data_IF_653830459908
#
_entry.id   IF_653830459908
#
_cell.length_a   1.000
_cell.length_b   1.000
_cell.length_c   1.000
_cell.angle_alpha   90.00
_cell.angle_beta   90.00
_cell.angle_gamma   90.00
#
_symmetry.space_group_name_H-M   'P 1'
#
loop_
_entity.id
_entity.type
_entity.pdbx_description
1 polymer ?
#
# COMPACT_ATOMS: atom_id res chain seq x y z
N UNK A 1 21.16 11.80 -50.05
CA UNK A 1 21.67 11.39 -49.10
C UNK A 1 21.37 12.15 -47.87
N UNK A 2 20.20 11.68 -47.21
CA UNK A 2 19.71 12.47 -45.78
C UNK A 2 19.51 11.20 -45.24
N UNK A 3 20.33 11.61 -43.68
CA UNK A 3 20.67 10.65 -42.61
C UNK A 3 18.97 10.78 -42.01
N UNK A 4 18.24 9.98 -41.13
CA UNK A 4 17.36 10.30 -40.66
C UNK A 4 18.06 10.14 -39.18
N UNK A 5 18.02 10.98 -38.61
CA UNK A 5 18.72 11.05 -37.23
C UNK A 5 16.99 10.28 -36.01
N UNK A 6 17.42 8.85 -36.28
CA UNK A 6 16.22 8.60 -35.18
C UNK A 6 16.60 8.80 -34.00
N UNK A 7 16.12 10.08 -33.26
CA UNK A 7 16.28 10.28 -31.50
C UNK A 7 15.52 9.14 -31.16
N UNK A 8 16.13 8.38 -30.62
CA UNK A 8 15.59 7.47 -29.39
C UNK A 8 14.88 8.47 -28.37
N UNK A 9 14.18 8.26 -28.26
CA UNK A 9 13.32 9.00 -26.57
C UNK A 9 13.65 7.70 -25.41
N UNK A 10 14.61 8.17 -24.72
CA UNK A 10 14.72 8.03 -23.44
C UNK A 10 13.58 8.05 -22.71
N UNK A 11 12.45 6.69 -22.91
CA UNK A 11 11.58 6.67 -21.61
C UNK A 11 12.45 6.87 -20.22
N UNK A 12 11.33 7.60 -19.85
CA UNK A 12 11.20 7.98 -17.89
C UNK A 12 10.94 6.26 -17.81
N UNK A 13 11.64 5.88 -17.42
CA UNK A 13 11.41 4.44 -17.10
C UNK A 13 11.10 4.78 -15.35
N UNK A 14 9.53 5.16 -15.21
CA UNK A 14 8.51 5.58 -13.79
C UNK A 14 9.05 3.77 -13.66
N UNK A 15 9.15 3.64 -12.13
CA UNK A 15 9.63 2.51 -11.27
C UNK A 15 8.69 1.20 -11.13
N UNK A 16 7.72 1.54 -12.22
CA UNK A 16 6.54 1.06 -12.84
C UNK A 16 7.00 -0.69 -12.78
N UNK A 17 6.35 -1.36 -12.95
CA UNK A 17 6.03 -2.80 -13.53
C UNK A 17 6.11 -2.36 -14.67
N UNK A 18 7.10 -3.22 -15.44
CA UNK A 18 6.45 -3.26 -16.89
C UNK A 18 5.91 -4.73 -17.53
N UNK A 19 5.71 -5.27 -18.43
CA UNK A 19 5.04 -6.43 -19.18
C UNK A 19 5.41 -7.22 -18.36
N UNK A 20 7.04 -7.38 -18.59
CA UNK A 20 7.46 -8.70 -17.94
C UNK A 20 7.41 -8.96 -16.79
N UNK A 21 7.55 -8.10 -16.07
CA UNK A 21 7.67 -8.00 -14.27
C UNK A 21 6.39 -8.79 -13.94
N UNK A 22 5.16 -7.52 -14.17
CA UNK A 22 3.40 -8.23 -14.73
C UNK A 22 3.38 -9.49 -14.66
N UNK A 23 4.11 -10.26 -15.74
CA UNK A 23 3.95 -11.54 -16.13
C UNK A 23 4.50 -12.64 -15.25
N UNK A 24 5.69 -11.93 -14.61
CA UNK A 24 6.73 -12.83 -13.68
C UNK A 24 6.14 -12.84 -12.44
N UNK A 25 5.26 -11.60 -11.83
CA UNK A 25 4.78 -11.51 -10.53
C UNK A 25 3.89 -12.54 -10.65
N UNK A 26 2.71 -12.70 -11.61
CA UNK A 26 1.69 -13.07 -11.93
C UNK A 26 1.45 -14.71 -11.68
N UNK A 27 2.82 -15.22 -12.25
CA UNK A 27 3.67 -16.68 -12.46
C UNK A 27 4.11 -16.82 -11.23
N UNK A 28 4.58 -15.94 -10.06
CA UNK A 28 4.88 -16.71 -9.22
C UNK A 28 4.16 -16.34 -7.70
N UNK A 29 2.62 -15.91 -7.83
CA UNK A 29 2.05 -15.55 -6.47
C UNK A 29 1.11 -16.84 -5.92
N UNK A 30 1.60 -16.48 -4.77
CA UNK A 30 1.20 -17.48 -3.99
C UNK A 30 -0.36 -16.88 -2.90
N UNK A 31 -0.97 -17.67 -3.03
CA UNK A 31 -3.04 -17.29 -2.73
C UNK A 31 -2.81 -17.61 -1.54
N UNK A 32 -4.10 -16.39 -1.03
CA UNK A 32 -4.11 -16.54 0.46
C UNK A 32 -5.80 -16.25 0.63
N UNK A 33 -6.43 -16.97 1.41
CA UNK A 33 -7.58 -16.26 1.84
C UNK A 33 -7.56 -15.32 3.30
N UNK A 34 -8.15 -14.20 3.32
CA UNK A 34 -8.77 -13.04 3.91
C UNK A 34 -9.49 -14.39 5.05
N UNK A 35 -8.82 -13.30 6.46
CA UNK A 35 -9.64 -14.30 7.89
C UNK A 35 -11.14 -13.64 7.70
N UNK A 36 -12.59 -14.58 8.13
CA UNK A 36 -14.14 -14.22 8.16
C UNK A 36 -14.07 -12.73 8.59
N UNK A 37 -13.21 -12.67 9.56
CA UNK A 37 -13.24 -11.11 10.36
C UNK A 37 -12.83 -9.93 9.39
N UNK A 38 -11.82 -10.18 8.48
CA UNK A 38 -11.17 -9.15 7.29
C UNK A 38 -12.21 -8.67 6.25
N UNK A 39 -13.22 -10.18 5.82
CA UNK A 39 -14.25 -10.16 4.42
C UNK A 39 -14.93 -8.95 4.82
N UNK A 40 -15.61 -9.79 6.46
CA UNK A 40 -17.00 -8.53 6.90
C UNK A 40 -16.32 -7.42 6.82
N UNK A 41 -15.49 -6.57 7.49
CA UNK A 41 -15.00 -5.96 7.18
C UNK A 41 -14.60 -4.89 6.12
N UNK A 42 -13.91 -5.25 4.98
CA UNK A 42 -14.07 -4.80 4.04
C UNK A 42 -15.56 -4.48 3.21
N UNK A 43 -16.60 -5.51 3.22
CA UNK A 43 -17.87 -5.80 2.80
C UNK A 43 -18.51 -4.46 3.32
N UNK A 44 -18.36 -4.19 4.94
CA UNK A 44 -18.87 -2.80 5.45
C UNK A 44 -18.19 -1.76 5.00
N UNK A 45 -17.22 -1.58 4.87
CA UNK A 45 -16.11 -0.81 4.13
C UNK A 45 -16.28 -0.21 2.48
N UNK A 46 -16.59 -1.01 1.88
CA UNK A 46 -16.61 -1.12 0.15
C UNK A 46 -18.07 -0.45 -0.04
N UNK A 47 -19.21 -1.45 0.90
CA UNK A 47 -20.50 -0.62 0.45
C UNK A 47 -21.12 0.40 1.30
N UNK A 48 -20.19 0.88 2.12
CA UNK A 48 -20.21 2.18 2.96
C UNK A 48 -20.47 3.60 2.35
N UNK A 49 -21.40 4.56 2.70
CA UNK A 49 -22.13 6.06 1.89
C UNK A 49 -21.12 6.86 2.42
N UNK A 50 -19.83 6.23 2.90
CA UNK A 50 -19.25 7.17 3.31
C UNK A 50 -18.82 8.52 3.14
N UNK A 51 -18.99 9.70 3.66
CA UNK A 51 -19.12 11.54 2.72
C UNK A 51 -17.00 11.26 2.77
N UNK A 52 -16.76 11.23 3.61
CA UNK A 52 -15.30 11.54 3.79
C UNK A 52 -14.44 10.73 3.84
N UNK A 53 -14.05 10.05 2.54
CA UNK A 53 -13.31 8.88 2.36
C UNK A 53 -11.74 9.77 1.90
N UNK A 54 -11.27 10.59 2.36
CA UNK A 54 -10.10 11.22 2.78
C UNK A 54 -9.66 10.34 4.30
N UNK A 55 -10.00 9.79 5.05
CA UNK A 55 -9.93 8.71 5.95
C UNK A 55 -8.75 7.97 5.62
N UNK A 56 -8.89 7.34 4.20
CA UNK A 56 -7.70 6.56 3.66
C UNK A 56 -6.40 7.08 3.73
N UNK A 57 -6.29 8.05 3.00
CA UNK A 57 -5.15 9.23 3.58
C UNK A 57 -4.58 9.04 4.57
N UNK A 58 -5.16 9.71 5.46
CA UNK A 58 -5.12 10.07 7.10
C UNK A 58 -4.21 8.50 7.76
N UNK A 59 -4.61 7.51 7.31
CA UNK A 59 -4.62 6.24 7.88
C UNK A 59 -3.37 5.74 7.48
N UNK A 60 -3.04 5.28 5.78
CA UNK A 60 -1.57 5.19 5.28
C UNK A 60 -0.52 6.31 5.91
N UNK A 61 -0.79 7.65 5.88
CA UNK A 61 0.49 8.50 6.16
C UNK A 61 0.93 8.17 7.77
N UNK A 62 -0.23 7.84 8.66
CA UNK A 62 -0.18 7.51 10.07
C UNK A 62 1.28 5.77 9.93
N UNK A 63 0.19 4.89 9.42
CA UNK A 63 0.71 4.30 9.17
C UNK A 63 2.43 3.84 8.82
N UNK A 64 2.73 4.82 7.44
CA UNK A 64 4.44 4.98 7.09
C UNK A 64 5.00 5.85 8.74
N UNK A 65 4.64 6.89 8.94
CA UNK A 65 5.07 7.66 10.24
C UNK A 65 5.38 6.66 11.09
N UNK A 66 4.42 5.47 11.53
CA UNK A 66 4.75 4.81 12.58
C UNK A 66 5.87 3.65 12.22
N UNK A 67 6.11 3.59 10.83
CA UNK A 67 7.26 2.56 10.38
C UNK A 67 8.49 3.16 10.61
N UNK A 68 8.49 5.07 10.16
CA UNK A 68 9.73 5.49 10.15
C UNK A 68 10.22 5.70 11.98
N UNK A 69 9.22 6.09 12.48
CA UNK A 69 9.38 6.01 13.94
C UNK A 69 10.19 4.82 14.54
N UNK A 70 9.55 3.91 14.69
CA UNK A 70 9.85 2.14 14.79
C UNK A 70 11.33 1.84 13.59
N UNK A 71 11.64 2.43 13.34
CA UNK A 71 12.76 2.17 12.34
C UNK A 71 13.62 3.04 13.22
N UNK A 72 13.30 4.77 13.49
CA UNK A 72 14.44 5.41 14.08
C UNK A 72 14.68 5.21 15.55
N UNK A 73 13.71 4.48 16.16
CA UNK A 73 13.90 4.11 17.53
C UNK A 73 15.32 2.78 17.41
N UNK A 74 14.72 2.22 16.61
CA UNK A 74 16.25 1.30 16.17
C UNK A 74 17.57 1.45 16.04
N UNK A 75 17.07 2.60 15.47
CA UNK A 75 18.73 3.06 14.72
C UNK A 75 19.71 3.94 16.18
N UNK A 76 19.10 4.09 16.93
CA UNK A 76 19.41 4.86 18.32
C UNK A 76 20.43 3.46 19.11
N UNK A 77 20.07 2.27 19.08
CA UNK A 77 20.71 0.87 19.58
C UNK A 77 21.86 0.37 18.46
N UNK A 78 21.22 0.80 17.42
CA UNK A 78 22.03 0.47 16.03
C UNK A 78 22.04 0.91 15.19
N UNK A 79 22.76 1.80 14.73
CA UNK A 79 23.23 3.04 13.26
C UNK A 79 22.93 1.65 12.10
N UNK A 80 23.62 0.43 11.88
CA UNK A 80 23.48 -0.24 10.79
C UNK A 80 22.46 -0.62 10.38
N UNK A 81 21.40 -0.67 11.14
CA UNK A 81 19.85 -0.41 10.51
C UNK A 81 19.25 0.05 9.49
N UNK A 82 20.11 0.97 9.37
CA UNK A 82 19.58 2.02 8.40
C UNK A 82 20.61 1.76 6.81
N UNK A 83 21.10 0.83 7.03
CA UNK A 83 22.07 0.71 6.11
C UNK A 83 22.12 1.42 4.75
N UNK A 84 22.17 0.83 3.64
CA UNK A 84 22.17 1.80 2.79
C UNK A 84 21.15 3.08 2.00
N UNK A 85 20.18 2.85 2.71
CA UNK A 85 18.98 4.01 2.69
C UNK A 85 18.70 4.54 4.00
N UNK A 86 19.60 5.72 4.31
CA UNK A 86 19.91 6.54 5.38
C UNK A 86 18.85 7.44 5.57
N UNK A 87 17.89 7.88 4.70
CA UNK A 87 17.22 8.88 4.61
C UNK A 87 15.73 8.30 5.64
N UNK A 88 14.65 8.80 6.16
CA UNK A 88 13.94 8.49 6.72
C UNK A 88 13.31 9.95 6.32
N UNK A 89 12.82 9.14 5.08
CA UNK A 89 11.30 9.79 4.30
C UNK A 89 10.16 9.66 3.92
N UNK A 90 8.70 9.96 3.60
CA UNK A 90 7.61 9.75 3.04
C UNK A 90 7.57 10.61 1.76
N UNK A 91 7.38 9.90 0.68
CA UNK A 91 6.53 10.25 -0.56
C UNK A 91 5.53 9.59 -1.20
N UNK A 92 4.14 11.03 -1.36
CA UNK A 92 3.11 10.52 -2.06
C UNK A 92 3.27 11.35 -3.81
N UNK A 93 2.66 10.38 -4.19
CA UNK A 93 3.11 10.43 -6.02
C UNK A 93 1.56 10.28 -6.40
N UNK A 94 1.20 10.60 -7.35
CA UNK A 94 0.01 10.50 -7.84
C UNK A 94 -0.05 10.18 -9.91
N UNK A 95 -0.26 9.28 -10.53
CA UNK A 95 -0.43 9.75 -11.79
C UNK A 95 -1.70 9.38 -12.52
N UNK A 96 -2.01 10.74 -12.81
CA UNK A 96 -3.84 10.83 -13.48
C UNK A 96 -3.95 9.93 -14.44
N UNK A 97 -2.94 9.75 -15.23
CA UNK A 97 -3.38 8.70 -16.49
C UNK A 97 -3.62 6.89 -16.70
N UNK A 98 -2.77 6.51 -15.02
CA UNK A 98 -2.68 5.42 -14.71
C UNK A 98 -3.64 5.13 -13.94
N UNK A 99 -4.41 6.26 -12.81
CA UNK A 99 -5.16 6.62 -12.17
C UNK A 99 -4.77 6.19 -10.90
N UNK A 100 -3.48 5.94 -10.64
CA UNK A 100 -2.80 5.48 -9.62
C UNK A 100 -2.07 6.86 -8.17
N UNK A 101 -2.68 6.37 -6.98
CA UNK A 101 -1.88 6.81 -5.94
C UNK A 101 -1.00 6.14 -5.01
N UNK A 102 0.06 6.76 -5.38
CA UNK A 102 1.37 5.65 -4.78
C UNK A 102 2.18 7.08 -3.21
N UNK A 103 2.20 6.03 -2.06
CA UNK A 103 2.70 6.48 -1.04
C UNK A 103 3.99 5.41 -0.59
N UNK A 104 4.93 5.89 -0.65
CA UNK A 104 6.05 5.36 -0.26
C UNK A 104 7.20 5.83 0.65
N UNK A 105 7.22 5.03 1.86
CA UNK A 105 8.07 5.35 2.86
C UNK A 105 9.49 4.23 3.05
N UNK A 106 10.75 4.93 3.77
CA UNK A 106 12.08 4.12 3.86
C UNK A 106 11.71 3.98 5.32
N UNK A 107 10.67 3.33 5.93
CA UNK A 107 10.76 3.15 7.32
C UNK A 107 11.27 2.02 7.48
N UNK A 108 11.09 0.95 8.14
CA UNK A 108 11.46 -0.51 8.66
C UNK A 108 10.77 -1.78 7.66
N UNK A 109 10.32 -1.57 6.58
CA UNK A 109 9.67 -2.56 6.12
C UNK A 109 9.00 -3.70 6.60
N UNK A 110 8.16 -4.56 5.79
CA UNK A 110 7.68 -5.89 6.07
C UNK A 110 8.35 -7.24 5.58
N UNK A 111 8.18 -8.20 6.34
CA UNK A 111 9.25 -9.16 5.45
C UNK A 111 7.54 -9.98 4.88
N UNK A 112 7.84 -11.19 4.29
CA UNK A 112 7.25 -12.29 3.92
C UNK A 112 6.23 -12.29 5.00
N UNK A 113 6.22 -12.73 5.90
CA UNK A 113 5.45 -13.41 6.88
C UNK A 113 4.49 -12.06 7.73
N UNK A 114 5.34 -10.87 7.77
CA UNK A 114 4.54 -9.26 8.05
C UNK A 114 3.44 -9.24 6.98
N UNK A 115 3.62 -9.35 5.62
CA UNK A 115 2.83 -8.70 5.08
C UNK A 115 1.72 -9.80 4.85
N UNK A 116 2.00 -11.30 5.12
CA UNK A 116 0.55 -12.22 5.46
C UNK A 116 -0.06 -11.72 6.76
N UNK A 117 0.72 -11.66 8.00
CA UNK A 117 0.07 -11.58 9.29
C UNK A 117 -0.10 -10.26 9.52
N UNK A 118 0.00 -9.08 8.95
CA UNK A 118 -0.59 -7.86 9.38
C UNK A 118 -1.42 -7.14 8.32
N UNK A 119 -1.30 -7.88 6.99
CA UNK A 119 -2.55 -7.64 5.76
C UNK A 119 -3.50 -8.38 5.67
N UNK A 120 -3.49 -9.68 5.96
CA UNK A 120 -4.25 -10.64 5.86
C UNK A 120 -4.86 -11.08 7.08
N UNK A 121 -4.32 -10.88 8.31
CA UNK A 121 -5.23 -11.84 9.18
C UNK A 121 -4.64 -10.40 10.42
N UNK A 122 -5.85 -9.46 10.33
CA UNK A 122 -6.16 -8.69 11.46
C UNK A 122 -6.24 -9.12 12.72
N UNK A 123 -5.67 -8.14 13.55
CA UNK A 123 -5.92 -9.02 14.92
C UNK A 123 -7.70 -9.11 15.77
N UNK A 124 -8.10 -10.19 15.96
CA UNK A 124 -9.14 -10.45 15.87
C UNK A 124 -10.13 -9.26 16.72
N UNK A 125 -9.74 -9.35 17.75
CA UNK A 125 -10.40 -8.38 18.98
C UNK A 125 -10.58 -6.78 17.96
N UNK A 126 -9.76 -6.51 17.50
CA UNK A 126 -9.70 -4.90 16.91
C UNK A 126 -10.91 -4.94 15.79
N UNK A 127 -10.52 -6.00 14.90
CA UNK A 127 -11.74 -5.80 13.87
C UNK A 127 -12.96 -6.28 14.16
N UNK A 128 -13.70 -6.73 15.51
CA UNK A 128 -14.61 -7.45 16.10
C UNK A 128 -14.99 -5.76 16.87
N UNK A 129 -14.31 -5.10 17.06
CA UNK A 129 -14.50 -4.20 18.02
C UNK A 129 -14.73 -3.32 17.28
N UNK A 130 -14.44 -3.03 15.81
CA UNK A 130 -14.53 -2.07 15.33
C UNK A 130 -16.18 -2.10 14.59
N UNK A 131 -16.57 -3.12 13.64
CA UNK A 131 -17.69 -4.01 13.50
C UNK A 131 -18.53 -3.40 14.35
N UNK A 132 -18.64 -3.64 15.88
CA UNK A 132 -19.77 -3.36 16.68
C UNK A 132 -19.99 -1.68 17.18
N UNK A 133 -18.59 -1.05 16.91
CA UNK A 133 -18.62 0.21 17.04
C UNK A 133 -19.13 1.23 15.76
N UNK A 134 -19.15 0.26 14.65
CA UNK A 134 -19.38 1.43 13.14
C UNK A 134 -21.32 1.02 13.20
N UNK A 135 -21.67 -0.11 13.40
CA UNK A 135 -23.27 -0.60 13.15
C UNK A 135 -23.51 0.53 14.53
N UNK A 136 -22.93 0.60 15.56
CA UNK A 136 -23.90 1.48 17.09
C UNK A 136 -23.93 3.36 16.21
N UNK A 137 -22.51 3.66 15.49
CA UNK A 137 -22.52 4.96 15.26
C UNK A 137 -22.47 5.26 13.92
N UNK A 138 -22.18 4.22 12.74
CA UNK A 138 -22.01 4.35 11.51
C UNK A 138 -20.67 5.30 11.24
N UNK A 139 -19.82 5.72 12.26
CA UNK A 139 -18.50 6.49 11.83
C UNK A 139 -17.00 5.31 12.10
N UNK A 140 -16.73 5.82 10.68
CA UNK A 140 -15.78 5.04 9.93
C UNK A 140 -14.38 5.87 10.79
N UNK A 141 -14.85 6.64 10.85
CA UNK A 141 -13.21 7.90 11.67
C UNK A 141 -12.44 6.93 13.14
N UNK A 142 -13.53 6.30 13.46
CA UNK A 142 -12.78 5.37 14.60
C UNK A 142 -11.69 4.33 13.90
N UNK A 143 -11.90 3.93 12.44
CA UNK A 143 -11.21 2.52 12.28
C UNK A 143 -9.35 2.82 12.56
N UNK A 144 -8.58 3.32 12.92
CA UNK A 144 -7.74 4.04 12.94
C UNK A 144 -7.44 3.34 14.63
N UNK A 145 -8.28 3.29 15.49
CA UNK A 145 -8.10 3.15 17.05
C UNK A 145 -8.09 1.66 17.34
N UNK A 146 -8.39 1.00 16.44
CA UNK A 146 -8.68 -0.18 16.23
C UNK A 146 -7.64 -1.24 15.54
N UNK A 147 -6.46 -0.44 15.18
CA UNK A 147 -5.91 -1.22 14.30
C UNK A 147 -6.05 -1.36 12.65
N UNK A 148 -7.50 -1.15 12.26
CA UNK A 148 -7.91 -1.48 10.79
C UNK A 148 -7.91 -0.48 10.22
N UNK A 149 -7.35 0.86 10.33
CA UNK A 149 -6.88 1.70 9.53
C UNK A 149 -6.61 1.62 8.09
N UNK A 150 -5.65 0.69 7.64
CA UNK A 150 -5.11 0.42 6.10
C UNK A 150 -7.13 -0.52 5.46
N UNK A 151 -7.39 -1.34 5.78
CA UNK A 151 -8.61 -1.72 4.90
C UNK A 151 -9.30 -0.29 4.53
N UNK A 152 -9.01 1.08 5.21
CA UNK A 152 -9.87 2.01 4.64
C UNK A 152 -9.72 2.53 2.85
N UNK A 153 -8.26 2.23 2.85
CA UNK A 153 -7.94 2.27 1.50
C UNK A 153 -9.13 2.01 -0.31
N UNK A 154 -9.77 0.73 0.17
CA UNK A 154 -10.80 0.38 -0.42
C UNK A 154 -12.39 1.07 -0.39
N UNK A 155 -12.03 1.96 0.16
CA UNK A 155 -13.20 3.29 0.58
C UNK A 155 -12.78 4.14 -1.47
N UNK A 156 -11.52 4.15 -1.96
CA UNK A 156 -11.51 4.71 -3.18
C UNK A 156 -10.70 3.83 -4.00
N UNK A 157 -9.81 2.93 -3.83
CA UNK A 157 -9.48 1.85 -4.60
C UNK A 157 -10.04 0.79 -4.65
N UNK A 158 -9.79 -0.29 -6.41
CA UNK A 158 -10.46 -1.46 -6.78
C UNK A 158 -9.34 -2.25 -6.37
N UNK A 159 -8.21 -1.91 -6.85
CA UNK A 159 -7.23 -2.97 -6.46
C UNK A 159 -5.83 -1.83 -5.18
N UNK A 160 -5.41 -2.59 -4.64
CA UNK A 160 -4.45 -2.38 -3.74
C UNK A 160 -3.14 -3.21 -4.04
N UNK A 161 -1.65 -2.67 -4.30
CA UNK A 161 -0.52 -3.08 -4.38
C UNK A 161 0.37 -2.59 -3.00
N UNK A 162 0.91 -3.34 -2.27
CA UNK A 162 1.78 -2.85 -1.47
C UNK A 162 3.15 -3.85 -1.59
N UNK A 163 4.20 -3.47 -2.07
CA UNK A 163 5.73 -3.37 -2.09
C UNK A 163 6.32 -3.09 -1.03
N UNK A 164 6.89 -4.38 -0.28
CA UNK A 164 7.97 -4.08 1.09
C UNK A 164 8.96 -4.72 1.26
N UNK A 165 10.01 -3.73 1.61
CA UNK A 165 11.59 -4.33 1.82
C UNK A 165 11.87 -4.24 3.05
N UNK A 166 12.47 -5.39 3.54
CA UNK A 166 12.74 -5.45 5.33
C UNK A 166 13.61 -5.76 5.11
N UNK A 167 15.53 -5.28 6.00
CA UNK A 167 16.68 -5.78 6.18
C UNK A 167 16.72 -7.30 6.14
N UNK A 168 15.70 -8.04 6.45
CA UNK A 168 15.63 -9.05 7.26
C UNK A 168 15.36 -10.24 5.74
N UNK A 169 14.60 -9.70 4.94
CA UNK A 169 13.81 -10.52 3.66
C UNK A 169 14.32 -9.99 2.52
N UNK A 170 14.03 -10.55 1.47
CA UNK A 170 14.04 -10.03 0.26
C UNK A 170 12.51 -9.06 -0.18
N UNK A 171 12.63 -8.86 -1.48
CA UNK A 171 11.23 -7.32 -1.53
C UNK A 171 10.02 -8.42 -1.81
N UNK A 172 9.18 -8.16 -1.44
CA UNK A 172 7.97 -9.00 -2.01
C UNK A 172 6.94 -8.04 -2.27
N UNK A 173 5.69 -8.74 -2.97
CA UNK A 173 4.84 -7.84 -3.50
C UNK A 173 3.19 -8.36 -2.73
N UNK A 174 2.34 -7.47 -1.72
CA UNK A 174 1.12 -8.04 -1.43
C UNK A 174 0.30 -7.77 -2.70
N UNK A 175 -0.62 -8.17 -3.30
CA UNK A 175 -1.75 -7.35 -3.96
C UNK A 175 -3.32 -7.74 -3.59
N UNK A 176 -4.58 -7.44 -3.43
CA UNK A 176 -5.26 -7.60 -3.41
C UNK A 176 -6.45 -6.27 -4.41
N UNK A 177 -7.64 -7.56 -4.48
CA UNK A 177 -8.62 -6.66 -5.29
C UNK A 177 -9.72 -6.69 -4.32
N UNK A 178 -9.73 -6.72 -3.04
CA UNK A 178 -10.79 -7.25 -1.94
C UNK A 178 -12.08 -8.15 -2.39
N UNK A 179 -11.71 -9.02 -3.10
CA UNK A 179 -12.28 -10.47 -3.65
C UNK A 179 -11.91 -11.78 -2.20
N UNK A 180 -12.05 -11.50 -1.25
CA UNK A 180 -12.04 -12.56 -0.01
C UNK A 180 -10.42 -13.14 -0.19
N UNK A 181 -9.68 -13.01 -0.97
CA UNK A 181 -8.06 -13.07 -1.12
C UNK A 181 -7.18 -12.03 -1.75
N UNK A 182 -5.98 -11.74 -0.94
CA UNK A 182 -5.13 -11.52 -1.34
C UNK A 182 -3.88 -12.47 -2.02
N UNK A 183 -3.15 -11.86 -2.71
CA UNK A 183 -1.50 -12.92 -2.77
C UNK A 183 0.01 -12.23 -2.17
N UNK A 184 0.67 -13.22 -2.62
CA UNK A 184 1.89 -12.62 -2.05
C UNK A 184 2.87 -13.43 -2.79
N UNK A 185 3.97 -12.36 -3.43
CA UNK A 185 5.23 -13.14 -4.39
C UNK A 185 6.56 -12.05 -3.28
N UNK A 186 7.53 -12.83 -4.07
CA UNK A 186 8.88 -12.47 -3.76
C UNK A 186 8.53 -11.52 -5.77
N UNK A 187 9.43 -9.51 -5.26
CA UNK A 187 9.37 -8.86 -6.49
C UNK A 187 10.33 -9.41 -7.71
N UNK A 188 9.85 -9.84 -8.84
CA UNK A 188 10.62 -9.93 -9.86
C UNK A 188 11.72 -9.02 -10.31
N UNK A 189 11.27 -7.56 -9.65
CA UNK A 189 12.58 -6.24 -10.14
C UNK A 189 13.56 -6.79 -9.29
N UNK A 190 13.46 -7.55 -8.15
CA UNK A 190 14.53 -7.42 -7.01
C UNK A 190 14.44 -6.54 -6.06
N UNK A 191 15.39 -5.48 -5.35
CA UNK A 191 15.29 -4.46 -4.96
C UNK A 191 15.23 -3.53 -5.08
N UNK A 192 14.09 -2.39 -4.84
CA UNK A 192 13.93 -1.14 -6.20
C UNK A 192 13.88 -0.62 -5.21
N UNK A 193 13.41 -0.51 -3.82
CA UNK A 193 12.90 0.12 -2.34
C UNK A 193 14.26 0.61 -1.73
N UNK A 194 15.35 -0.31 -1.78
CA UNK A 194 16.25 -0.74 -0.30
C UNK A 194 15.85 -1.06 0.72
N UNK A 195 14.56 -0.25 1.42
CA UNK A 195 14.13 -0.64 2.51
C UNK A 195 12.84 0.06 2.83
N UNK A 196 11.69 -0.41 2.88
CA UNK A 196 10.50 0.96 3.41
C UNK A 196 9.63 0.04 2.76
N UNK A 197 8.43 0.81 3.03
CA UNK A 197 7.20 0.11 2.11
C UNK A 197 6.53 0.84 1.20
N UNK A 198 6.05 1.05 0.00
CA UNK A 198 5.24 1.25 -1.40
C UNK A 198 3.91 1.09 -1.25
N UNK A 199 2.75 1.54 -1.10
CA UNK A 199 1.68 1.38 -1.21
C UNK A 199 0.84 1.92 -2.64
N UNK A 200 0.80 1.08 -3.37
CA UNK A 200 0.01 1.71 -4.71
C UNK A 200 -1.58 1.73 -4.95
N UNK A 201 -2.10 2.41 -4.83
CA UNK A 201 -3.91 2.81 -5.20
C UNK A 201 -4.25 2.25 -6.34
N UNK A 202 -4.61 1.46 -7.02
CA UNK A 202 -5.67 2.12 -8.27
C UNK A 202 -6.94 2.21 -7.74
N UNK A 203 -6.95 3.27 -8.20
CA UNK A 203 -8.43 4.16 -7.62
C UNK A 203 -9.72 3.60 -8.93
N UNK A 204 -10.91 3.76 -8.29
CA UNK A 204 -12.23 3.69 -8.55
C UNK A 204 -12.64 4.92 -9.84
N UNK A 205 -13.10 4.43 -11.16
CA UNK A 205 -13.36 5.07 -12.18
C UNK A 205 -14.22 6.59 -11.91
N UNK A 206 -14.90 6.54 -10.64
CA UNK A 206 -15.90 7.35 -10.51
C UNK A 206 -15.41 8.45 -9.71
N UNK A 207 -13.92 8.39 -9.17
CA UNK A 207 -13.89 9.51 -8.29
C UNK A 207 -13.20 10.95 -8.74
N UNK A 208 -13.29 10.70 -10.37
CA UNK A 208 -12.21 11.72 -11.30
C UNK A 208 -13.47 12.49 -11.79
N UNK A 209 -14.31 13.02 -11.10
CA UNK A 209 -15.18 14.86 -11.77
C UNK A 209 -13.80 15.73 -11.00
N UNK A 210 -12.83 16.03 -11.52
CA UNK A 210 -11.61 17.24 -11.74
C UNK A 210 -12.38 18.58 -11.45
N UNK A 211 -12.81 18.64 -9.85
CA UNK A 211 -12.60 19.74 -9.37
C UNK A 211 -12.37 20.04 -8.36
N UNK A 212 -10.93 20.94 -8.99
CA UNK A 212 -10.02 21.82 -7.88
C UNK A 212 -9.36 21.05 -6.42
N UNK A 213 -8.53 20.45 -6.50
CA UNK A 213 -7.79 20.41 -5.41
C UNK A 213 -6.77 21.56 -5.68
N UNK A 214 -7.24 22.65 -5.21
CA UNK A 214 -6.32 23.87 -4.80
C UNK A 214 -5.69 23.85 -3.60
N UNK A 215 -4.43 22.99 -3.23
CA UNK A 215 -3.64 23.68 -2.06
C UNK A 215 -3.55 24.75 -2.06
N UNK A 216 -4.20 25.49 -0.85
CA UNK A 216 -2.94 26.91 -0.46
C UNK A 216 -2.95 26.67 1.05
#
# INVERSE_FOLDING_TARGET
VIAEDAAATEGVVMAGFDSAAEQALESSKESFEFQAEVNRLMDIIINSLYQNKEIYLRELISNASDALDKLRFLSLADPDVLGETKSLEMKISFDEEARTLTITDTGIGMTKQDLIENLGTVAKSGTTQFVEAIQNTGDLSLIGQFGVGFYSVYLVADKVRVTSKHNDDVQHVWESTADNTFSVAEDPRGNTLGRGTEITLFLKGMLFSVSSFSFT
#
